data_IF_971137023532
#
_entry.id   IF_971137023532
#
_cell.length_a   1.000
_cell.length_b   1.000
_cell.length_c   1.000
_cell.angle_alpha   90.00
_cell.angle_beta   90.00
_cell.angle_gamma   90.00
#
_symmetry.space_group_name_H-M   'P 1'
#
loop_
_entity.id
_entity.type
_entity.pdbx_description
1 polymer ?
#
# COMPACT_ATOMS: atom_id res chain seq x y z
N UNK A 1 -17.66 -42.91 28.94
CA UNK A 1 -18.79 -42.40 27.89
C UNK A 1 -17.63 -41.37 27.55
N UNK A 2 -16.99 -40.81 26.66
CA UNK A 2 -16.81 -40.50 25.59
C UNK A 2 -18.41 -39.46 25.07
N UNK A 3 -17.71 -38.66 24.70
CA UNK A 3 -18.21 -38.04 23.16
C UNK A 3 -17.15 -37.02 22.96
N UNK A 4 -16.03 -37.67 21.88
CA UNK A 4 -15.70 -37.38 20.41
C UNK A 4 -16.80 -36.84 19.61
N UNK A 5 -16.15 -35.22 19.11
CA UNK A 5 -16.97 -35.51 17.38
C UNK A 5 -18.20 -34.40 17.77
N UNK A 6 -18.19 -33.31 16.88
CA UNK A 6 -19.30 -32.17 16.18
C UNK A 6 -18.82 -30.85 16.97
N UNK A 7 -18.07 -30.21 16.17
CA UNK A 7 -17.93 -29.41 15.26
C UNK A 7 -16.70 -28.99 14.92
N UNK A 8 -15.78 -29.28 13.85
CA UNK A 8 -15.22 -28.33 12.94
C UNK A 8 -15.98 -27.32 12.63
N UNK A 9 -15.32 -26.68 11.93
CA UNK A 9 -15.48 -25.38 11.04
C UNK A 9 -15.93 -24.10 11.26
N UNK A 10 -14.71 -22.97 11.45
CA UNK A 10 -14.68 -21.81 11.26
C UNK A 10 -13.47 -21.01 11.15
N UNK A 11 -12.80 -21.60 10.05
CA UNK A 11 -11.19 -20.44 9.74
C UNK A 11 -11.60 -19.69 8.82
N UNK A 12 -10.75 -18.36 8.71
CA UNK A 12 -10.40 -17.41 8.21
C UNK A 12 -11.67 -16.20 7.75
N UNK A 13 -11.42 -15.84 9.15
CA UNK A 13 -11.45 -13.98 8.69
C UNK A 13 -9.79 -13.16 9.47
N UNK A 14 -9.45 -13.47 8.57
CA UNK A 14 -7.98 -12.78 8.29
C UNK A 14 -7.83 -11.90 8.00
N UNK A 15 -8.60 -10.67 8.70
CA UNK A 15 -8.66 -9.23 8.73
C UNK A 15 -7.56 -8.70 9.43
N UNK A 16 -6.10 -7.85 8.96
CA UNK A 16 -5.46 -7.01 9.92
C UNK A 16 -5.19 -7.36 11.03
N UNK A 17 -4.71 -7.77 12.08
CA UNK A 17 -3.97 -7.94 13.07
C UNK A 17 -4.98 -7.36 14.74
N UNK A 18 -6.09 -8.29 15.06
CA UNK A 18 -6.70 -7.51 15.94
C UNK A 18 -5.89 -7.63 17.09
N UNK A 19 -6.41 -6.23 17.43
CA UNK A 19 -5.66 -5.43 18.71
C UNK A 19 -6.49 -4.65 19.00
N UNK A 20 -7.22 -4.90 20.07
CA UNK A 20 -7.93 -4.16 20.97
C UNK A 20 -8.76 -2.58 20.32
N UNK A 21 -9.66 -3.12 20.30
CA UNK A 21 -10.61 -2.05 20.11
C UNK A 21 -10.80 -1.18 21.61
N UNK A 22 -10.25 0.68 20.84
CA UNK A 22 -10.00 1.52 21.90
C UNK A 22 -11.54 2.41 21.42
N UNK A 23 -12.26 2.90 22.41
CA UNK A 23 -13.50 3.60 22.80
C UNK A 23 -13.50 4.62 21.56
N UNK A 24 -12.83 5.48 21.25
CA UNK A 24 -12.34 6.63 20.92
C UNK A 24 -12.94 6.98 19.54
N UNK A 25 -12.73 5.92 18.67
CA UNK A 25 -12.94 6.31 17.34
C UNK A 25 -14.04 6.63 16.37
N UNK A 26 -15.20 6.17 18.21
CA UNK A 26 -16.31 6.56 17.69
C UNK A 26 -17.25 7.68 17.17
N UNK A 27 -16.13 8.72 17.48
CA UNK A 27 -17.00 10.20 17.35
C UNK A 27 -16.82 10.59 15.95
N UNK A 28 -16.61 10.00 15.10
CA UNK A 28 -16.10 10.59 13.95
C UNK A 28 -16.59 9.69 12.46
N UNK A 29 -18.00 8.78 13.00
CA UNK A 29 -18.72 8.11 12.36
C UNK A 29 -19.95 8.42 11.62
N UNK A 30 -20.08 9.46 12.14
CA UNK A 30 -21.16 10.35 11.62
C UNK A 30 -21.04 11.75 10.20
N UNK A 31 -19.78 11.82 10.38
CA UNK A 31 -19.64 12.24 8.91
C UNK A 31 -19.49 11.69 7.65
N UNK A 32 -20.93 11.40 6.56
CA UNK A 32 -20.72 10.46 5.58
C UNK A 32 -20.38 11.31 4.47
N UNK A 33 -18.74 11.19 3.92
CA UNK A 33 -18.31 11.79 3.02
C UNK A 33 -18.57 10.79 2.02
N UNK A 34 -18.95 10.91 0.79
CA UNK A 34 -19.27 10.09 -0.31
C UNK A 34 -17.96 10.21 -1.26
N UNK A 35 -16.95 8.79 -0.61
CA UNK A 35 -15.66 9.46 -1.19
C UNK A 35 -15.73 8.90 -2.71
N UNK A 36 -16.80 8.34 -3.02
CA UNK A 36 -16.75 7.83 -4.21
C UNK A 36 -17.88 8.57 -5.39
N UNK A 37 -18.44 9.38 -4.58
CA UNK A 37 -18.86 10.96 -5.79
C UNK A 37 -17.72 11.80 -5.72
N UNK A 38 -17.17 12.11 -4.72
CA UNK A 38 -15.52 13.20 -4.80
C UNK A 38 -15.05 12.50 -6.06
N UNK A 39 -14.78 11.18 -6.05
CA UNK A 39 -14.02 10.66 -7.26
C UNK A 39 -14.59 10.26 -8.35
N UNK A 40 -15.82 10.39 -8.10
CA UNK A 40 -16.52 10.31 -9.83
C UNK A 40 -16.58 11.87 -10.31
N UNK A 41 -16.88 12.90 -9.17
CA UNK A 41 -16.57 14.05 -9.75
C UNK A 41 -15.22 14.84 -10.37
N UNK A 42 -14.19 14.05 -9.65
CA UNK A 42 -13.09 15.30 -9.43
C UNK A 42 -12.03 14.41 -10.73
N UNK A 43 -13.02 13.23 -11.58
CA UNK A 43 -12.64 12.66 -12.72
C UNK A 43 -13.01 12.28 -13.77
N UNK A 44 -14.11 13.85 -14.10
CA UNK A 44 -14.45 14.41 -15.53
C UNK A 44 -13.71 14.97 -16.07
N UNK A 45 -12.33 14.64 -17.44
CA UNK A 45 -11.47 15.33 -17.53
C UNK A 45 -11.24 14.78 -18.95
N UNK A 46 -11.53 15.50 -19.95
CA UNK A 46 -10.99 15.34 -22.09
C UNK A 46 -10.15 14.87 -21.67
N UNK A 47 -9.34 14.10 -22.47
CA UNK A 47 -8.35 14.56 -23.88
C UNK A 47 -7.98 12.90 -23.98
N UNK A 48 -8.82 12.57 -24.80
CA UNK A 48 -8.87 10.69 -25.01
C UNK A 48 -7.45 11.37 -27.01
N UNK A 49 -6.51 11.82 -26.43
CA UNK A 49 -5.82 12.18 -27.97
C UNK A 49 -4.47 12.47 -27.70
N UNK A 50 -3.61 11.46 -27.30
CA UNK A 50 -2.55 11.22 -27.94
C UNK A 50 -1.58 10.15 -27.02
N UNK A 51 -1.74 8.50 -26.78
CA UNK A 51 -0.48 7.90 -26.97
C UNK A 51 -1.11 6.65 -26.93
N UNK A 52 -1.47 6.13 -27.85
CA UNK A 52 -1.76 4.86 -28.69
C UNK A 52 -0.87 3.63 -29.27
N UNK A 53 0.43 3.62 -28.67
CA UNK A 53 1.10 2.59 -28.68
C UNK A 53 -0.02 1.18 -28.21
N UNK A 54 -0.11 0.76 -29.08
CA UNK A 54 -1.04 -0.55 -29.20
C UNK A 54 -0.67 -1.66 -28.46
N UNK A 55 -1.04 -1.59 -27.03
CA UNK A 55 -0.69 -2.58 -26.32
C UNK A 55 -1.16 -4.12 -26.93
N UNK A 56 -0.61 -4.79 -26.31
CA UNK A 56 -0.71 -6.62 -26.78
C UNK A 56 -1.64 -6.81 -25.51
N UNK A 57 -2.79 -8.04 -26.38
CA UNK A 57 -3.23 -9.06 -25.58
C UNK A 57 -2.55 -9.59 -24.31
N UNK A 58 -1.14 -9.71 -24.34
CA UNK A 58 0.10 -10.00 -23.45
C UNK A 58 0.19 -8.99 -22.40
N UNK A 59 -0.22 -8.34 -23.14
CA UNK A 59 0.20 -6.45 -21.56
C UNK A 59 -0.96 -6.54 -20.84
N UNK A 60 -2.30 -6.72 -21.85
CA UNK A 60 -3.42 -6.46 -20.78
C UNK A 60 -3.72 -7.52 -19.65
N UNK A 61 -2.97 -8.57 -20.04
CA UNK A 61 -3.50 -10.24 -19.64
C UNK A 61 -2.52 -9.63 -17.89
N UNK A 62 -1.24 -9.38 -18.72
CA UNK A 62 -0.12 -9.10 -17.58
C UNK A 62 -0.76 -7.90 -17.04
N UNK A 63 -1.29 -6.55 -16.79
CA UNK A 63 -2.07 -5.19 -16.04
C UNK A 63 -3.44 -5.68 -15.09
N UNK A 64 -4.04 -6.68 -15.84
CA UNK A 64 -5.18 -7.53 -15.07
C UNK A 64 -4.75 -8.31 -14.35
N UNK A 65 -3.82 -9.08 -13.97
CA UNK A 65 -3.05 -9.68 -13.09
C UNK A 65 -2.49 -9.28 -12.17
N UNK A 66 -1.89 -8.29 -12.38
CA UNK A 66 -1.55 -7.27 -11.39
C UNK A 66 -2.47 -6.09 -10.31
N UNK A 67 -3.34 -5.93 -11.25
CA UNK A 67 -4.26 -5.05 -10.63
C UNK A 67 -5.48 -6.37 -9.79
N UNK A 68 -5.78 -7.44 -10.14
CA UNK A 68 -6.05 -8.29 -9.32
C UNK A 68 -5.75 -8.75 -7.58
N UNK A 69 -4.03 -9.28 -7.79
CA UNK A 69 -3.01 -9.20 -6.90
C UNK A 69 -2.64 -7.86 -6.24
N UNK A 70 -2.89 -7.01 -6.64
CA UNK A 70 -3.04 -6.20 -5.78
C UNK A 70 -4.27 -5.56 -4.99
N UNK A 71 -5.40 -5.50 -5.12
CA UNK A 71 -7.15 -5.42 -4.78
C UNK A 71 -7.27 -7.03 -3.80
N UNK A 72 -6.61 -8.02 -4.01
CA UNK A 72 -6.80 -9.23 -3.28
C UNK A 72 -5.71 -9.35 -2.04
N UNK A 73 -4.81 -8.47 -2.29
CA UNK A 73 -3.47 -9.30 -1.88
C UNK A 73 -4.11 -8.44 0.27
N UNK A 74 -3.24 -9.35 1.12
CA UNK A 74 -3.55 -9.96 2.48
C UNK A 74 -2.13 -9.63 3.11
N UNK A 75 -2.14 -8.38 3.85
CA UNK A 75 -1.11 -7.52 5.02
C UNK A 75 -0.32 -7.14 4.22
N UNK A 76 0.38 -6.65 4.66
CA UNK A 76 1.89 -6.06 4.41
C UNK A 76 2.47 -6.72 3.68
N UNK A 77 2.64 -7.97 3.86
CA UNK A 77 3.33 -8.85 2.93
C UNK A 77 3.10 -9.27 1.76
N UNK A 78 1.48 -9.61 1.53
CA UNK A 78 1.03 -9.59 0.21
C UNK A 78 0.84 -8.29 -0.99
N UNK A 79 1.08 -7.15 -0.23
CA UNK A 79 1.30 -5.82 -0.79
C UNK A 79 2.95 -5.50 -1.43
N UNK A 80 4.09 -5.89 -0.21
CA UNK A 80 5.48 -6.19 -0.51
C UNK A 80 5.93 -6.89 -1.36
N UNK A 81 5.13 -7.91 -1.78
CA UNK A 81 5.48 -9.12 -3.05
C UNK A 81 5.80 -8.51 -3.99
N UNK A 82 4.62 -7.84 -4.05
CA UNK A 82 3.79 -6.99 -5.21
C UNK A 82 5.14 -5.79 -5.81
N UNK A 83 5.22 -5.27 -5.04
CA UNK A 83 5.97 -3.78 -4.58
C UNK A 83 7.56 -4.18 -5.22
N UNK A 84 8.22 -5.62 -4.88
CA UNK A 84 9.30 -6.11 -5.43
C UNK A 84 8.87 -6.71 -6.88
N UNK A 85 7.88 -7.30 -7.22
CA UNK A 85 7.50 -7.75 -8.66
C UNK A 85 7.90 -7.15 -9.46
N UNK A 86 7.19 -5.44 -8.88
CA UNK A 86 6.67 -4.54 -9.98
C UNK A 86 8.13 -4.17 -10.37
N UNK A 87 8.57 -3.83 -9.35
CA UNK A 87 10.09 -2.89 -9.40
C UNK A 87 11.16 -3.98 -9.97
N UNK A 88 10.87 -5.38 -10.33
CA UNK A 88 12.03 -6.25 -10.62
C UNK A 88 11.41 -5.80 -12.21
N UNK A 89 10.24 -5.94 -12.83
CA UNK A 89 9.66 -6.19 -14.00
C UNK A 89 10.50 -4.78 -14.69
N UNK A 90 9.47 -3.42 -14.31
CA UNK A 90 9.52 -2.01 -14.75
C UNK A 90 11.53 -2.29 -14.40
N UNK A 91 12.02 -2.41 -13.65
CA UNK A 91 13.47 -1.56 -13.42
C UNK A 91 14.48 -2.44 -13.89
N UNK A 92 14.38 -4.21 -13.85
CA UNK A 92 15.29 -4.52 -13.31
C UNK A 92 16.17 -4.80 -12.31
N UNK A 93 15.74 -4.21 -11.14
CA UNK A 93 16.24 -3.83 -9.99
C UNK A 93 15.36 -4.50 -8.75
N UNK A 94 16.57 -5.06 -7.70
CA UNK A 94 15.82 -6.00 -7.04
C UNK A 94 16.92 -5.59 -5.94
N UNK A 95 16.35 -5.93 -4.34
CA UNK A 95 16.94 -6.13 -3.02
C UNK A 95 16.08 -6.94 -2.47
N UNK A 96 17.04 -7.85 -1.62
CA UNK A 96 17.05 -8.63 -0.31
C UNK A 96 17.07 -8.50 0.72
N UNK A 97 16.16 -9.08 2.06
CA UNK A 97 17.10 -8.96 3.60
C UNK A 97 16.12 -7.68 3.89
N UNK A 98 14.85 -7.10 3.18
CA UNK A 98 14.16 -5.72 3.31
C UNK A 98 13.52 -6.01 4.89
N UNK A 99 13.50 -5.42 5.85
CA UNK A 99 12.49 -5.90 7.17
C UNK A 99 11.58 -4.25 7.15
N UNK A 100 10.42 -4.47 7.61
CA UNK A 100 9.29 -3.43 7.69
C UNK A 100 8.69 -3.66 9.38
N UNK A 101 8.84 -2.01 9.86
CA UNK A 101 8.44 -1.48 11.26
C UNK A 101 7.13 -0.69 10.76
N UNK A 102 6.59 -1.03 12.07
CA UNK A 102 5.29 0.21 12.21
C UNK A 102 5.42 0.71 13.35
N UNK A 103 5.24 2.45 12.83
CA UNK A 103 5.64 3.28 14.03
C UNK A 103 4.72 4.39 14.01
N UNK A 104 3.89 4.90 14.82
CA UNK A 104 3.36 6.35 14.99
C UNK A 104 3.93 7.63 14.73
N UNK A 105 3.99 8.06 13.52
CA UNK A 105 5.07 8.86 13.08
C UNK A 105 3.46 10.44 12.63
N UNK A 106 4.53 11.43 12.35
CA UNK A 106 3.30 12.46 12.55
C UNK A 106 3.08 12.36 10.57
N UNK A 107 1.95 12.83 10.75
CA UNK A 107 0.96 12.40 9.20
C UNK A 107 1.50 13.10 8.09
N UNK A 108 1.99 13.98 8.09
CA UNK A 108 2.77 14.03 6.62
C UNK A 108 3.67 13.39 6.49
N UNK A 109 4.55 12.75 7.29
CA UNK A 109 5.67 11.27 6.75
C UNK A 109 4.32 10.17 6.92
N UNK A 110 4.16 9.75 5.50
CA UNK A 110 4.28 8.01 4.77
C UNK A 110 4.67 6.85 5.47
N UNK A 111 6.42 7.11 5.57
CA UNK A 111 7.80 5.96 5.62
C UNK A 111 8.59 7.17 5.90
N UNK A 112 9.50 6.12 6.31
CA UNK A 112 10.94 6.72 6.18
C UNK A 112 11.87 5.22 5.58
N UNK A 113 12.93 5.43 4.44
CA UNK A 113 13.95 4.85 4.86
C UNK A 113 15.49 5.27 4.98
N UNK A 114 16.06 4.95 6.18
CA UNK A 114 17.52 5.06 6.48
C UNK A 114 18.56 4.80 5.58
N UNK A 115 19.20 6.23 4.61
CA UNK A 115 20.07 5.16 3.61
C UNK A 115 21.01 4.56 4.15
N UNK A 116 21.55 3.43 3.47
CA UNK A 116 22.44 2.07 3.84
C UNK A 116 21.67 1.18 4.81
N UNK A 117 20.53 1.16 5.23
CA UNK A 117 20.15 0.49 5.81
C UNK A 117 19.28 -0.83 5.11
N UNK A 118 18.37 -1.28 5.69
CA UNK A 118 17.52 -2.43 5.06
C UNK A 118 15.91 -2.47 5.88
N UNK A 119 15.67 -1.43 6.68
CA UNK A 119 14.61 -1.02 7.16
C UNK A 119 13.45 0.20 6.20
N UNK A 120 12.44 -0.21 6.72
CA UNK A 120 11.45 1.17 6.03
C UNK A 120 10.75 1.22 7.43
N UNK A 121 10.19 2.16 7.63
CA UNK A 121 9.65 2.28 9.12
C UNK A 121 7.97 3.11 8.26
N UNK A 122 6.92 1.95 8.23
CA UNK A 122 5.66 2.80 7.62
C UNK A 122 4.99 2.94 8.61
N UNK A 123 4.36 4.45 8.49
CA UNK A 123 3.66 5.24 9.57
C UNK A 123 1.78 4.52 9.57
N UNK A 124 2.09 4.06 10.76
CA UNK A 124 0.63 2.76 10.97
C UNK A 124 -0.21 3.91 11.45
N UNK A 125 -0.33 4.75 11.56
CA UNK A 125 -1.41 5.72 12.18
C UNK A 125 -1.74 6.65 10.91
N UNK A 126 -0.95 6.88 10.05
CA UNK A 126 -1.89 7.22 8.75
C UNK A 126 -2.25 5.90 7.69
N UNK A 127 -2.04 4.71 8.03
CA UNK A 127 -2.92 3.47 7.26
C UNK A 127 -3.60 3.65 8.27
N UNK A 128 -3.74 3.32 9.66
CA UNK A 128 -5.05 3.27 10.24
C UNK A 128 -6.29 4.45 9.72
N UNK A 129 -5.77 5.70 9.38
CA UNK A 129 -6.69 6.91 9.01
C UNK A 129 -7.28 6.69 7.46
N UNK A 130 -6.70 6.43 6.68
CA UNK A 130 -6.83 5.72 5.33
C UNK A 130 -8.02 4.56 5.32
N UNK A 131 -7.30 3.43 5.97
CA UNK A 131 -8.60 2.43 6.55
C UNK A 131 -9.76 2.89 7.36
N UNK A 132 -9.33 3.99 7.99
CA UNK A 132 -11.25 4.32 8.89
C UNK A 132 -12.03 4.77 7.81
N UNK A 133 -11.24 6.07 6.67
CA UNK A 133 -11.75 6.84 5.98
C UNK A 133 -12.45 6.22 4.53
N UNK A 134 -11.42 5.06 4.13
CA UNK A 134 -11.90 4.51 2.72
C UNK A 134 -12.49 3.71 3.05
N UNK A 135 -12.73 3.06 3.88
CA UNK A 135 -13.42 1.53 4.50
C UNK A 135 -13.50 0.94 3.11
N UNK A 136 -12.53 0.89 2.33
CA UNK A 136 -11.90 0.24 1.04
C UNK A 136 -10.33 -0.51 1.32
N UNK A 137 -10.65 -2.20 1.38
CA UNK A 137 -9.11 -2.33 1.58
C UNK A 137 -8.21 -2.45 0.31
N UNK A 138 -9.04 -2.50 -1.24
CA UNK A 138 -8.06 -1.57 -2.37
C UNK A 138 -7.72 -0.31 -2.24
N UNK A 139 -8.04 0.53 -1.28
CA UNK A 139 -7.75 1.68 -1.25
C UNK A 139 -6.72 1.62 -0.19
N UNK A 140 -6.92 0.92 0.84
CA UNK A 140 -5.24 0.37 1.60
C UNK A 140 -4.38 -0.26 1.06
N UNK A 141 -4.44 -1.01 0.30
CA UNK A 141 -3.38 -1.85 -0.62
C UNK A 141 -2.70 -0.21 -1.53
N UNK A 142 -3.47 0.07 -2.21
CA UNK A 142 -3.03 1.33 -3.32
C UNK A 142 -2.33 2.07 -2.53
N UNK A 143 -2.64 2.81 -1.30
CA UNK A 143 -2.05 3.42 -0.51
C UNK A 143 -0.52 3.12 0.03
N UNK A 144 -0.49 1.92 0.74
CA UNK A 144 0.37 0.81 0.94
C UNK A 144 1.47 0.72 -0.28
N UNK A 145 1.31 0.41 -1.07
CA UNK A 145 2.08 0.21 -2.12
C UNK A 145 2.42 1.37 -2.76
N UNK A 146 1.84 2.42 -2.86
CA UNK A 146 2.78 3.63 -3.10
C UNK A 146 3.48 3.95 -2.22
N UNK A 147 3.40 3.56 -0.93
CA UNK A 147 4.35 4.37 -0.33
C UNK A 147 5.45 3.45 -0.12
N UNK A 148 5.05 2.15 -0.18
CA UNK A 148 6.63 1.14 -0.31
C UNK A 148 7.29 1.09 -1.19
N UNK A 149 6.71 1.29 -2.18
CA UNK A 149 7.27 1.30 -3.69
C UNK A 149 8.64 2.49 -3.38
N UNK A 150 7.91 3.72 -2.92
CA UNK A 150 8.63 4.47 -3.05
C UNK A 150 9.83 4.65 -1.86
N UNK A 151 10.12 4.03 -0.90
CA UNK A 151 11.22 3.66 0.37
C UNK A 151 11.78 2.58 -0.32
N UNK A 152 10.82 1.70 -1.23
CA UNK A 152 12.00 0.90 -1.79
C UNK A 152 13.09 1.15 -2.75
N UNK A 153 12.60 2.12 -3.70
CA UNK A 153 13.21 2.70 -4.86
C UNK A 153 14.54 3.50 -3.89
N UNK A 154 14.42 4.26 -2.35
CA UNK A 154 15.16 4.92 -1.72
C UNK A 154 16.60 3.74 -1.73
N UNK A 155 15.62 2.27 -1.00
CA UNK A 155 16.65 1.29 -0.85
C UNK A 155 17.45 0.63 -1.78
N UNK A 156 17.05 0.76 -2.81
CA UNK A 156 17.65 0.02 -4.09
C UNK A 156 18.79 1.71 -4.61
N UNK A 157 18.69 2.54 -3.84
CA UNK A 157 19.79 3.49 -4.04
C UNK A 157 19.66 4.85 -5.36
N UNK A 158 17.95 5.07 -5.38
CA UNK A 158 17.49 6.45 -5.97
C UNK A 158 17.66 6.98 -4.83
N UNK A 159 18.45 8.32 -4.74
CA UNK A 159 18.64 9.10 -3.81
C UNK A 159 17.20 10.24 -3.79
N UNK A 160 17.24 10.94 -5.25
CA UNK A 160 16.42 12.14 -5.45
C UNK A 160 14.82 11.78 -5.53
N UNK A 161 14.28 12.63 -4.62
CA UNK A 161 12.94 13.09 -4.51
C UNK A 161 11.91 12.89 -5.84
N UNK A 162 12.72 13.60 -7.17
CA UNK A 162 12.03 13.93 -8.16
C UNK A 162 11.98 12.66 -8.74
N UNK A 163 13.16 12.06 -9.10
CA UNK A 163 13.97 10.93 -9.55
C UNK A 163 12.71 9.34 -8.61
N UNK A 164 12.73 9.81 -7.77
CA UNK A 164 11.79 8.71 -6.97
C UNK A 164 10.22 8.70 -7.57
N UNK A 165 9.92 10.15 -7.37
CA UNK A 165 8.57 10.43 -7.71
C UNK A 165 8.49 9.96 -9.22
N UNK A 166 9.11 10.31 -9.81
CA UNK A 166 8.96 9.74 -11.61
C UNK A 166 8.39 7.87 -11.52
N UNK A 167 9.33 7.62 -11.08
CA UNK A 167 9.73 6.13 -11.02
C UNK A 167 8.59 5.24 -10.52
N UNK A 168 7.87 6.03 -9.30
CA UNK A 168 6.90 5.27 -8.69
C UNK A 168 5.48 5.48 -9.72
N UNK A 169 5.48 6.35 -10.74
CA UNK A 169 4.54 6.54 -11.38
C UNK A 169 4.91 5.82 -12.40
N UNK A 170 6.08 5.92 -12.78
CA UNK A 170 6.76 4.62 -14.21
C UNK A 170 5.99 3.08 -13.76
N UNK A 171 6.54 2.79 -12.64
CA UNK A 171 6.05 1.78 -12.63
C UNK A 171 5.09 1.34 -12.57
N UNK A 172 4.13 2.14 -12.00
CA UNK A 172 2.74 1.82 -11.14
C UNK A 172 1.68 1.80 -12.63
N UNK A 173 2.32 3.05 -13.90
CA UNK A 173 1.50 2.98 -15.07
C UNK A 173 1.84 1.57 -16.05
N UNK A 174 2.98 1.34 -15.97
CA UNK A 174 3.48 0.01 -16.65
C UNK A 174 3.04 -1.02 -15.74
N UNK A 175 2.99 -1.52 -15.16
CA UNK A 175 2.14 -2.14 -14.27
C UNK A 175 0.71 -2.27 -13.99
N UNK A 176 -0.06 -1.51 -13.58
CA UNK A 176 -0.93 -1.21 -13.45
C UNK A 176 -2.48 -0.78 -14.84
N UNK A 177 -1.51 0.26 -15.53
CA UNK A 177 -2.29 1.11 -16.42
C UNK A 177 -2.34 2.25 -16.12
N UNK A 178 -3.01 3.56 -17.08
CA UNK A 178 -3.00 4.66 -16.88
C UNK A 178 -4.40 5.30 -15.92
N UNK A 179 -5.30 4.27 -16.09
CA UNK A 179 -6.83 4.62 -15.13
C UNK A 179 -6.99 3.73 -13.94
N UNK A 180 -5.96 3.20 -13.31
CA UNK A 180 -5.91 2.36 -12.17
C UNK A 180 -5.33 3.30 -11.06
N UNK A 181 -6.15 3.45 -9.97
CA UNK A 181 -6.32 4.53 -8.33
C UNK A 181 -4.52 4.22 -8.14
N UNK A 182 -3.83 3.12 -8.39
CA UNK A 182 -2.42 3.77 -8.08
C UNK A 182 -1.71 4.46 -8.86
N UNK A 183 -1.87 4.49 -10.35
CA UNK A 183 -0.96 5.35 -11.14
C UNK A 183 -1.70 6.83 -10.71
N UNK A 184 -2.64 6.95 -10.33
CA UNK A 184 -3.52 8.21 -10.43
C UNK A 184 -2.66 8.55 -8.60
N UNK A 185 -2.61 8.25 -7.91
CA UNK A 185 -2.20 8.52 -6.63
C UNK A 185 -0.77 8.99 -6.55
N UNK A 186 0.32 7.74 -7.66
CA UNK A 186 1.62 7.98 -8.17
C UNK A 186 2.03 9.48 -8.61
N UNK A 187 1.15 9.53 -9.50
CA UNK A 187 1.11 11.15 -10.45
C UNK A 187 0.68 11.74 -9.35
N UNK A 188 -0.32 11.93 -8.21
CA UNK A 188 -1.00 13.78 -7.62
C UNK A 188 -0.08 13.28 -6.26
N UNK A 189 -0.85 12.15 -5.31
CA UNK A 189 0.06 12.34 -4.26
C UNK A 189 -1.00 11.33 -3.43
N UNK A 190 -0.40 10.48 -2.84
CA UNK A 190 -1.05 9.15 -1.81
C UNK A 190 -2.29 10.13 -1.21
N UNK A 191 -1.50 10.97 -0.30
CA UNK A 191 -2.78 12.22 0.84
C UNK A 191 -3.92 12.12 0.31
N UNK A 192 -4.31 12.40 -1.29
CA UNK A 192 -5.39 12.62 -1.66
C UNK A 192 -6.55 11.75 -1.03
N UNK A 193 -6.42 10.80 -0.57
CA UNK A 193 -7.19 9.55 -0.02
C UNK A 193 -8.10 10.04 1.14
N UNK A 194 -6.96 11.35 1.86
CA UNK A 194 -7.49 11.98 3.13
C UNK A 194 -7.40 13.05 3.12
N UNK A 195 -7.82 13.76 2.22
CA UNK A 195 -8.11 14.94 1.34
C UNK A 195 -9.47 15.48 2.50
N UNK A 196 -8.82 16.70 3.25
CA UNK A 196 -10.46 17.40 3.76
C UNK A 196 -10.50 16.93 5.27
N UNK A 197 -9.71 15.76 5.70
CA UNK A 197 -9.56 15.37 6.95
C UNK A 197 -8.31 16.51 7.53
N UNK A 198 -8.91 16.69 8.96
CA UNK A 198 -8.08 18.03 9.49
C UNK A 198 -6.93 17.10 10.56
N UNK A 199 -5.62 16.91 9.33
CA UNK A 199 -5.00 15.71 10.55
C UNK A 199 -4.13 16.86 11.79
N UNK A 200 -4.09 17.60 11.36
CA UNK A 200 -3.33 18.67 12.59
C UNK A 200 -4.19 18.88 13.98
N UNK A 201 -5.67 17.83 13.84
CA UNK A 201 -6.23 18.13 15.25
C UNK A 201 -6.49 16.44 15.64
N UNK A 202 -5.87 15.44 15.13
CA UNK A 202 -5.50 14.40 15.45
C UNK A 202 -4.40 13.72 16.21
N UNK A 203 -4.63 13.83 17.28
CA UNK A 203 -3.67 13.45 18.30
C UNK A 203 -3.93 11.48 18.22
N UNK A 204 -2.73 11.05 17.60
CA UNK A 204 -2.81 9.68 17.71
C UNK A 204 -1.90 8.92 19.00
N UNK A 205 -2.50 8.24 20.18
CA UNK A 205 -1.67 7.46 20.84
C UNK A 205 -0.30 6.79 20.48
N UNK A 206 0.97 6.99 21.02
CA UNK A 206 2.10 6.54 20.10
C UNK A 206 2.10 5.10 20.80
N UNK A 207 2.14 3.93 20.16
CA UNK A 207 2.45 2.84 20.65
C UNK A 207 4.25 2.38 20.12
N UNK A 208 4.14 0.90 20.71
CA UNK A 208 6.02 0.80 20.56
C UNK A 208 5.61 0.56 18.77
N UNK A 209 7.23 0.21 18.72
CA UNK A 209 7.36 0.24 17.19
C UNK A 209 7.25 -1.12 16.95
N UNK A 210 6.74 -1.51 16.00
CA UNK A 210 5.83 -3.14 15.92
C UNK A 210 7.36 -3.48 14.03
N UNK A 211 7.59 -4.83 14.38
CA UNK A 211 8.20 -5.46 13.56
C UNK A 211 7.24 -6.44 12.48
N UNK A 212 7.11 -5.94 11.13
CA UNK A 212 6.14 -6.54 10.40
C UNK A 212 7.31 -8.33 10.35
N UNK A 213 6.73 -9.51 11.38
CA UNK A 213 7.63 -10.56 11.39
C UNK A 213 7.34 -11.00 9.81
N UNK A 214 8.81 -11.81 9.36
CA UNK A 214 8.80 -12.99 8.00
C UNK A 214 8.30 -11.86 6.53
N UNK A 215 8.45 -10.62 6.90
CA UNK A 215 8.09 -9.63 5.24
C UNK A 215 8.76 -10.28 4.41
N UNK A 216 9.95 -11.22 3.94
CA UNK A 216 10.44 -11.90 3.12
C UNK A 216 10.54 -13.44 3.56
N UNK A 217 10.46 -14.25 2.53
CA UNK A 217 10.58 -15.54 2.79
C UNK A 217 11.93 -15.97 3.22
N UNK A 218 12.72 -16.57 4.32
CA UNK A 218 13.86 -17.05 4.45
C UNK A 218 14.48 -17.41 3.41
N UNK A 219 15.79 -16.88 2.92
CA UNK A 219 16.42 -16.92 2.03
C UNK A 219 17.48 -18.35 2.30
N UNK A 220 16.95 -19.14 1.88
CA UNK A 220 18.14 -20.76 2.48
C UNK A 220 20.31 -20.59 1.96
N UNK A 221 20.58 -18.86 1.59
CA UNK A 221 21.27 -19.10 0.80
C UNK A 221 22.37 -17.78 1.30
N UNK A 222 22.41 -18.09 2.70
CA UNK A 222 23.47 -17.30 3.36
C UNK A 222 24.65 -18.21 3.98
N UNK A 223 25.69 -18.24 3.26
CA UNK A 223 27.24 -18.77 3.54
C UNK A 223 27.27 -19.97 2.69
N UNK A 224 27.95 -19.66 1.85
CA UNK A 224 29.56 -20.96 1.45
C UNK A 224 30.54 -20.45 1.63
#
# INVERSE_FOLDING_TARGET
MDNRQRQVVAQATGVWGNVSKNREIKNWRDKKINIKRLFAAEFQGDNLVKAKESLTEKDFSKIESYRLRIDEAEGFRGVWEIVKDTVKVSLGEHRLGMLLFLDDLPLHLGAYHQLGTNNIVLNRSLVNIVEAVTKSKKLVNAFVYSILTHEYLHALGHVSEAEVRSLVYDVSRECFGEDHILTMLAEKTPWMLIKGIPLNDITVPKQAMELIKDLEKPNQRYIV
#
